data_IF_391115806648
#
_entry.id   IF_391115806648
#
_cell.length_a   1.000
_cell.length_b   1.000
_cell.length_c   1.000
_cell.angle_alpha   90.00
_cell.angle_beta   90.00
_cell.angle_gamma   90.00
#
_symmetry.space_group_name_H-M   'P 1'
#
loop_
_entity.id
_entity.type
_entity.pdbx_description
1 polymer ?
#
# COMPACT_ATOMS: atom_id res chain seq x y z
N UNK A 1 -28.74 9.76 -15.90
CA UNK A 1 -27.87 8.88 -17.24
C UNK A 1 -26.92 8.13 -16.31
N UNK A 2 -27.61 7.31 -15.85
CA UNK A 2 -27.17 6.26 -14.72
C UNK A 2 -27.72 4.93 -16.00
N UNK A 3 -26.95 3.82 -16.66
CA UNK A 3 -27.86 2.99 -17.10
C UNK A 3 -27.24 1.90 -16.93
N UNK A 4 -27.70 0.92 -16.09
CA UNK A 4 -27.71 -0.55 -16.16
C UNK A 4 -26.28 -1.09 -16.84
N UNK A 5 -25.25 -0.76 -15.63
CA UNK A 5 -24.23 -2.23 -15.91
C UNK A 5 -23.23 -2.52 -14.34
N UNK A 6 -23.75 -3.29 -14.23
CA UNK A 6 -23.80 -3.86 -12.37
C UNK A 6 -21.95 -3.41 -12.25
N UNK A 7 -21.53 -3.29 -11.26
CA UNK A 7 -19.68 -3.50 -11.09
C UNK A 7 -19.53 -4.60 -10.53
N UNK A 8 -19.19 -5.22 -11.61
CA UNK A 8 -18.48 -6.47 -12.05
C UNK A 8 -17.06 -6.54 -11.06
N UNK A 9 -17.36 -7.00 -10.06
CA UNK A 9 -15.53 -7.02 -9.40
C UNK A 9 -14.45 -7.32 -10.31
N UNK A 10 -14.24 -6.75 -11.07
CA UNK A 10 -13.44 -7.39 -11.34
C UNK A 10 -12.41 -6.52 -12.35
N UNK A 11 -12.76 -5.09 -12.20
CA UNK A 11 -11.68 -3.84 -12.31
C UNK A 11 -10.93 -3.24 -11.04
N UNK A 12 -10.88 -3.85 -10.02
CA UNK A 12 -10.27 -3.38 -8.66
C UNK A 12 -8.66 -4.38 -8.84
N UNK A 13 -8.45 -5.71 -9.25
CA UNK A 13 -7.82 -6.34 -9.34
C UNK A 13 -7.55 -6.52 -10.62
N UNK A 14 -5.77 -6.88 -10.96
CA UNK A 14 -5.24 -7.49 -12.26
C UNK A 14 -5.48 -8.90 -12.40
N UNK A 15 -5.36 -9.88 -11.35
CA UNK A 15 -5.57 -11.17 -11.21
C UNK A 15 -6.94 -11.54 -10.53
N UNK A 16 -8.06 -11.55 -11.35
CA UNK A 16 -9.38 -12.27 -10.89
C UNK A 16 -9.73 -13.32 -10.50
N UNK A 17 -8.37 -14.10 -10.89
CA UNK A 17 -8.01 -15.54 -10.16
C UNK A 17 -8.03 -15.69 -8.53
N UNK A 18 -7.62 -14.82 -8.28
CA UNK A 18 -7.18 -14.55 -6.45
C UNK A 18 -8.73 -14.00 -5.62
N UNK A 19 -9.42 -13.65 -6.57
CA UNK A 19 -10.61 -12.39 -5.93
C UNK A 19 -11.21 -14.12 -5.53
N UNK A 20 -11.23 -14.76 -4.18
CA UNK A 20 -11.72 -16.08 -3.96
C UNK A 20 -12.85 -15.08 -2.99
N UNK A 21 -14.37 -15.95 -2.51
CA UNK A 21 -15.20 -15.78 -2.11
C UNK A 21 -14.72 -15.44 -0.48
N UNK A 22 -14.01 -16.04 0.33
CA UNK A 22 -13.23 -15.72 1.62
C UNK A 22 -12.58 -14.91 1.40
N UNK A 23 -11.98 -13.96 0.27
CA UNK A 23 -11.44 -12.57 0.50
C UNK A 23 -12.69 -11.59 0.33
N UNK A 24 -13.74 -11.87 -0.22
CA UNK A 24 -14.61 -11.19 -0.46
C UNK A 24 -15.57 -10.58 1.26
N UNK A 25 -15.59 -12.42 1.87
CA UNK A 25 -16.18 -12.07 2.93
C UNK A 25 -15.13 -11.44 3.72
N UNK A 26 -13.96 -11.67 3.79
CA UNK A 26 -13.10 -10.74 4.64
C UNK A 26 -13.24 -9.14 4.23
N UNK A 27 -13.70 -8.83 3.54
CA UNK A 27 -13.60 -7.57 3.30
C UNK A 27 -15.01 -7.00 3.44
N UNK A 28 -15.90 -7.50 3.52
CA UNK A 28 -17.95 -7.45 3.80
C UNK A 28 -17.89 -7.32 4.76
N UNK A 29 -17.26 -8.47 5.61
CA UNK A 29 -18.04 -8.79 6.95
C UNK A 29 -17.81 -7.40 7.82
N UNK A 30 -17.01 -7.24 8.05
CA UNK A 30 -16.13 -5.68 8.69
C UNK A 30 -17.14 -4.48 8.47
N UNK A 31 -17.31 -4.62 7.26
CA UNK A 31 -18.75 -3.39 6.59
C UNK A 31 -19.87 -3.65 7.05
N UNK A 32 -20.07 -4.47 7.81
CA UNK A 32 -21.85 -5.10 8.04
C UNK A 32 -21.99 -4.40 9.97
N UNK A 33 -20.80 -4.46 10.33
CA UNK A 33 -20.53 -4.15 11.92
C UNK A 33 -21.44 -2.94 11.88
N UNK A 34 -21.83 -2.80 13.58
CA UNK A 34 -22.61 -1.25 13.85
C UNK A 34 -21.51 -0.54 13.74
N UNK A 35 -21.71 0.72 13.05
CA UNK A 35 -20.82 2.36 13.15
C UNK A 35 -20.17 1.88 11.97
N UNK A 36 -20.10 0.58 10.63
CA UNK A 36 -19.21 0.95 10.13
C UNK A 36 -19.50 1.84 8.46
N UNK A 37 -20.28 2.28 8.68
CA UNK A 37 -20.95 2.87 7.79
C UNK A 37 -20.27 4.78 7.93
N UNK A 38 -20.10 5.34 9.55
CA UNK A 38 -20.03 6.06 9.85
C UNK A 38 -18.18 6.25 9.64
N UNK A 39 -17.93 4.78 10.00
CA UNK A 39 -16.21 5.10 9.16
C UNK A 39 -15.97 4.82 8.22
N UNK A 40 -16.77 4.03 7.09
CA UNK A 40 -16.67 4.35 5.79
C UNK A 40 -16.99 6.08 5.14
N UNK A 41 -18.02 6.63 5.75
CA UNK A 41 -18.68 7.52 5.71
C UNK A 41 -17.23 8.63 5.89
N UNK A 42 -16.77 8.61 7.09
CA UNK A 42 -15.44 9.29 7.30
C UNK A 42 -13.89 9.47 6.32
N UNK A 43 -13.58 7.98 5.77
CA UNK A 43 -12.71 7.60 4.92
C UNK A 43 -13.10 8.31 3.39
N UNK A 44 -13.81 8.32 3.32
CA UNK A 44 -14.69 8.85 1.48
C UNK A 44 -14.28 10.38 1.84
N UNK A 45 -14.56 10.80 2.70
CA UNK A 45 -15.41 12.39 3.02
C UNK A 45 -13.54 13.14 3.48
N UNK A 46 -12.59 12.61 4.08
CA UNK A 46 -11.52 12.66 4.45
C UNK A 46 -10.57 12.93 3.11
N UNK A 47 -10.63 14.13 2.47
CA UNK A 47 -10.05 14.85 1.58
C UNK A 47 -8.65 15.89 2.80
N UNK A 48 -8.54 15.49 4.31
CA UNK A 48 -7.38 16.54 4.56
C UNK A 48 -6.51 16.37 4.98
N UNK A 49 -5.47 15.88 4.38
CA UNK A 49 -4.36 15.17 4.63
C UNK A 49 -3.49 15.97 3.97
N UNK A 50 -1.77 16.07 4.37
CA UNK A 50 -0.44 16.28 3.45
C UNK A 50 -0.57 15.38 2.28
N UNK A 51 -0.63 15.88 1.26
CA UNK A 51 -0.16 15.20 -0.07
C UNK A 51 1.07 14.02 0.01
N UNK A 52 0.77 12.87 -0.26
CA UNK A 52 2.57 11.93 -0.34
C UNK A 52 3.63 13.14 -0.93
N UNK A 53 3.39 14.02 -1.66
CA UNK A 53 4.55 14.84 -2.06
C UNK A 53 4.96 15.89 -1.43
N UNK A 54 3.79 16.49 -0.38
CA UNK A 54 3.91 17.23 0.49
C UNK A 54 4.95 16.29 1.86
N UNK A 55 4.54 15.52 2.25
CA UNK A 55 5.18 14.43 3.29
C UNK A 55 6.54 14.16 2.80
N UNK A 56 7.11 13.30 1.77
CA UNK A 56 7.80 12.75 1.68
C UNK A 56 9.60 13.95 1.90
N UNK A 57 9.24 15.35 1.41
CA UNK A 57 10.41 15.94 1.96
C UNK A 57 11.03 16.03 3.38
N UNK A 58 9.56 16.01 4.00
CA UNK A 58 9.79 16.26 5.53
C UNK A 58 10.55 14.88 6.18
N UNK A 59 10.04 13.48 5.70
CA UNK A 59 10.54 12.52 5.78
C UNK A 59 12.07 12.03 6.38
N UNK A 60 12.81 11.95 7.33
CA UNK A 60 13.85 11.93 7.34
C UNK A 60 14.72 10.38 7.22
N UNK A 61 13.58 9.28 7.42
CA UNK A 61 14.20 8.19 7.31
C UNK A 61 13.84 7.78 6.16
N UNK A 62 15.03 6.46 5.55
CA UNK A 62 14.87 5.95 3.74
C UNK A 62 13.78 5.61 3.53
N UNK A 63 13.18 6.03 2.59
CA UNK A 63 11.88 5.64 2.07
C UNK A 63 12.12 4.80 0.48
N UNK A 64 11.40 3.59 0.41
CA UNK A 64 11.65 2.82 -0.96
C UNK A 64 10.05 3.03 -1.50
N UNK A 65 10.31 3.19 -2.68
CA UNK A 65 8.64 3.44 -3.58
C UNK A 65 8.82 2.03 -4.34
N UNK A 66 8.00 0.81 -4.40
CA UNK A 66 7.39 -0.35 -4.95
C UNK A 66 6.00 0.57 -5.69
N UNK A 67 6.02 0.16 -6.82
CA UNK A 67 4.72 0.27 -7.98
C UNK A 67 4.75 -0.65 -8.67
N UNK A 68 3.64 -1.04 -9.04
CA UNK A 68 2.86 -1.61 -10.05
C UNK A 68 2.86 -1.31 -11.51
N UNK A 69 3.69 -2.34 -12.81
CA UNK A 69 3.14 -1.23 -13.95
C UNK A 69 2.17 -1.84 -14.63
N UNK A 70 0.96 -2.51 -14.12
CA UNK A 70 -0.08 -2.74 -14.42
C UNK A 70 -1.30 -2.26 -13.26
N UNK A 71 -1.08 -1.68 -12.50
CA UNK A 71 -2.05 -0.99 -11.77
C UNK A 71 -3.27 -0.11 -12.26
N UNK A 72 -4.77 -0.67 -12.52
CA UNK A 72 -5.52 -0.09 -13.22
C UNK A 72 -6.04 1.36 -12.65
N UNK A 73 -5.97 1.56 -11.91
CA UNK A 73 -6.20 3.14 -10.83
C UNK A 73 -4.87 3.94 -10.86
N UNK A 74 -3.88 3.66 -10.72
CA UNK A 74 -2.54 4.40 -10.66
C UNK A 74 -1.71 4.46 -11.65
N UNK A 75 -1.68 5.08 -12.43
CA UNK A 75 -0.43 5.60 -13.89
C UNK A 75 0.85 5.39 -13.26
N UNK A 76 1.74 4.75 -13.90
CA UNK A 76 3.27 4.65 -13.31
C UNK A 76 3.88 5.96 -13.54
N UNK A 77 3.47 6.72 -14.64
CA UNK A 77 4.27 8.25 -14.62
C UNK A 77 3.61 9.36 -13.52
N UNK A 78 2.63 8.79 -12.44
CA UNK A 78 2.65 9.21 -11.10
C UNK A 78 3.34 8.76 -10.12
N UNK A 79 3.79 7.79 -10.37
CA UNK A 79 4.65 6.54 -9.05
C UNK A 79 6.15 7.07 -9.47
N UNK A 80 6.81 7.28 -11.06
CA UNK A 80 8.26 7.49 -11.00
C UNK A 80 8.63 9.52 -10.83
N UNK A 81 7.68 10.06 -10.54
CA UNK A 81 7.62 11.34 -10.02
C UNK A 81 8.13 11.49 -8.45
N UNK A 82 7.78 10.25 -7.78
CA UNK A 82 7.96 9.83 -6.08
C UNK A 82 9.68 9.62 -6.20
N UNK A 83 10.13 9.15 -7.66
CA UNK A 83 11.43 8.60 -7.24
C UNK A 83 12.32 9.95 -7.44
N UNK A 84 11.72 10.84 -7.45
CA UNK A 84 12.43 12.38 -8.02
C UNK A 84 12.82 13.07 -6.10
N UNK A 85 12.47 12.43 -5.34
CA UNK A 85 12.61 13.11 -3.90
C UNK A 85 13.63 12.46 -2.98
N UNK A 86 14.53 13.44 -2.39
CA UNK A 86 15.84 13.26 -2.09
C UNK A 86 15.17 11.44 -1.14
N UNK A 87 14.27 12.00 0.14
CA UNK A 87 14.08 10.71 1.00
C UNK A 87 13.74 9.73 0.15
N UNK A 88 13.77 8.97 -0.93
CA UNK A 88 13.55 8.05 -1.72
C UNK A 88 15.18 7.38 -2.33
N UNK A 89 15.32 6.39 -1.97
CA UNK A 89 16.29 5.60 -1.75
C UNK A 89 16.18 5.08 -3.00
N UNK A 90 15.37 4.16 -3.45
CA UNK A 90 15.06 3.14 -4.25
C UNK A 90 13.53 2.97 -5.39
N UNK A 91 13.75 3.35 -6.50
CA UNK A 91 12.12 3.23 -7.15
C UNK A 91 12.18 2.23 -7.85
N UNK A 92 11.17 1.26 -7.20
CA UNK A 92 11.23 -0.41 -7.77
C UNK A 92 9.76 -0.67 -9.02
N UNK A 93 10.01 -0.86 -10.16
CA UNK A 93 8.56 -0.96 -10.61
C UNK A 93 8.23 -2.68 -10.76
N UNK A 94 7.46 -3.30 -10.56
CA UNK A 94 6.95 -4.88 -9.97
C UNK A 94 5.89 -4.81 -11.12
N UNK A 95 6.07 -6.30 -11.72
CA UNK A 95 4.79 -6.05 -12.80
C UNK A 95 3.50 -6.38 -12.36
N UNK A 96 3.63 -6.49 -11.04
CA UNK A 96 1.69 -6.41 -10.45
C UNK A 96 1.89 -6.19 -9.18
N UNK A 97 2.03 -5.19 -8.64
CA UNK A 97 1.65 -5.02 -6.65
C UNK A 97 0.85 -5.87 -6.04
N UNK A 98 -0.10 -6.55 -6.51
CA UNK A 98 -1.03 -7.75 -6.02
C UNK A 98 0.23 -9.21 -5.92
N UNK A 99 1.41 -9.37 -6.26
CA UNK A 99 2.28 -10.40 -5.84
C UNK A 99 3.18 -10.47 -4.79
N UNK A 100 2.52 -11.26 -3.67
CA UNK A 100 3.49 -10.90 -2.43
C UNK A 100 4.75 -11.76 -2.28
N UNK A 101 5.04 -12.90 -3.33
CA UNK A 101 6.03 -13.83 -3.81
C UNK A 101 7.41 -12.40 -4.33
N UNK A 102 6.80 -11.43 -4.68
CA UNK A 102 8.02 -10.43 -5.56
C UNK A 102 7.84 -9.27 -4.19
N UNK A 103 6.59 -8.57 -3.37
CA UNK A 103 6.70 -8.05 -2.67
C UNK A 103 7.45 -8.61 -1.17
N UNK A 104 7.41 -9.37 -0.42
CA UNK A 104 7.53 -9.64 0.69
C UNK A 104 9.35 -9.80 0.30
N UNK A 105 10.26 -10.32 -0.24
CA UNK A 105 11.34 -10.27 -0.14
C UNK A 105 11.83 -8.91 -0.02
N UNK A 106 11.32 -7.93 -0.97
CA UNK A 106 11.66 -6.96 -1.16
C UNK A 106 11.56 -5.71 0.15
N UNK A 107 10.55 -5.75 0.83
CA UNK A 107 10.41 -5.31 1.95
C UNK A 107 11.23 -6.12 2.86
N UNK A 108 11.71 -7.17 3.38
CA UNK A 108 12.33 -7.89 3.69
C UNK A 108 13.74 -7.54 3.73
N UNK A 109 14.07 -6.97 2.64
CA UNK A 109 15.47 -7.09 2.38
C UNK A 109 15.99 -5.23 2.78
N UNK A 110 14.89 -4.24 2.47
CA UNK A 110 14.93 -3.00 2.88
C UNK A 110 14.64 -3.33 3.96
N UNK A 111 14.03 -3.68 5.33
CA UNK A 111 13.98 -3.35 6.51
C UNK A 111 15.45 -4.26 6.92
N UNK A 112 15.61 -5.12 6.18
CA UNK A 112 17.75 -5.87 7.19
C UNK A 112 18.36 -4.81 6.51
N UNK A 113 18.42 -3.67 5.20
CA UNK A 113 19.21 -3.07 5.08
C UNK A 113 19.32 -1.98 6.21
N UNK A 114 18.18 -1.21 6.70
CA UNK A 114 18.14 -0.46 7.72
C UNK A 114 18.14 -0.63 9.37
N UNK A 115 17.25 -2.04 9.25
CA UNK A 115 17.63 -2.94 11.15
C UNK A 115 18.74 -1.90 11.52
N UNK A 116 18.50 -1.22 12.61
CA UNK A 116 19.81 -0.99 13.19
C UNK A 116 20.50 -2.21 14.28
N UNK A 117 20.98 -2.51 14.16
CA UNK A 117 21.15 -3.87 15.01
C UNK A 117 21.06 -3.59 16.85
N UNK A 118 20.23 -4.55 17.14
CA UNK A 118 19.94 -3.85 18.37
C UNK A 118 20.97 -3.86 19.37
N UNK A 119 20.91 -2.92 20.12
CA UNK A 119 22.55 -3.29 21.08
C UNK A 119 21.99 -4.17 22.38
N UNK A 120 23.30 -4.98 22.04
CA UNK A 120 22.94 -6.05 23.10
C UNK A 120 23.11 -5.50 24.79
N UNK A 121 21.95 -5.66 24.90
CA UNK A 121 21.50 -5.30 26.51
C UNK A 121 21.85 -6.21 26.88
N UNK A 122 23.10 -5.96 27.91
CA UNK A 122 24.05 -6.43 28.63
C UNK A 122 23.56 -6.69 30.05
N UNK A 123 22.39 -7.89 30.15
CA UNK A 123 21.81 -7.55 31.85
C UNK A 123 23.03 -8.32 32.34
N UNK A 124 23.67 -7.32 33.68
CA UNK A 124 24.28 -8.00 34.43
C UNK A 124 23.71 -8.59 36.06
N UNK A 125 24.26 -9.82 35.90
CA UNK A 125 23.85 -10.60 37.09
C UNK A 125 23.65 -9.78 38.32
N UNK A 126 22.31 -10.33 39.25
CA UNK A 126 22.27 -9.99 40.58
C UNK A 126 23.44 -10.56 41.79
#
# INVERSE_FOLDING_TARGET
MWSGGGLTRRRCYHDTSQVTEELVQKILLPGLEPGAADVFLAFICYSEGPLPEELLPQVKCPVLVAWGDKDPWEPIELGRAYGNFDSVEDFIVLPDDEAPQLVNPLVESFVARHATPRAKVSVKPI
#
